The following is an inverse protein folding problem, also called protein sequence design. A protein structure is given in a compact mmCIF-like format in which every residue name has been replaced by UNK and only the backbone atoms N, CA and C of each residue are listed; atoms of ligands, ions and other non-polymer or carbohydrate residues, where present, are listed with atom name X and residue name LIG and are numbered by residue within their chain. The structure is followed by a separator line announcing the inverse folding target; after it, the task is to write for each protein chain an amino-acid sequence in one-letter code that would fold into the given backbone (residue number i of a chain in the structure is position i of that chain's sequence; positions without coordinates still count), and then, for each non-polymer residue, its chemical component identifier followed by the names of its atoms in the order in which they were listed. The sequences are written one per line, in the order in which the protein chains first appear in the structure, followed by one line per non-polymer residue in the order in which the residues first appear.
data_IF_143769622926
#
_entry.id   IF_143769622926
#
_cell.length_a   1.000
_cell.length_b   1.000
_cell.length_c   1.000
_cell.angle_alpha   90.00
_cell.angle_beta   90.00
_cell.angle_gamma   90.00
#
_symmetry.space_group_name_H-M   'P 1'
#
loop_
_entity.id
_entity.type
_entity.pdbx_description
1 polymer ?
#
# COMPACT_ATOMS: atom_id res chain seq x y z
N UNK A 1 14.81 5.79 18.70
CA UNK A 1 14.19 6.30 17.64
C UNK A 1 13.67 7.46 17.40
N UNK A 2 14.03 8.34 16.47
CA UNK A 2 13.24 9.66 16.04
C UNK A 2 11.99 9.50 15.99
N UNK A 3 10.95 10.50 16.42
CA UNK A 3 9.34 10.02 16.06
C UNK A 3 8.73 10.07 14.30
N UNK A 4 9.99 10.44 13.32
CA UNK A 4 9.96 10.68 12.09
C UNK A 4 10.31 8.97 11.67
N UNK A 5 10.94 8.44 12.00
CA UNK A 5 11.66 6.76 11.62
C UNK A 5 10.78 5.84 12.16
N UNK A 6 9.82 6.24 13.33
CA UNK A 6 8.69 5.71 13.90
C UNK A 6 7.25 5.38 13.01
N UNK A 7 7.52 6.90 11.94
CA UNK A 7 6.21 6.60 11.31
C UNK A 7 6.91 6.43 9.49
N UNK A 8 8.04 6.32 9.40
CA UNK A 8 7.88 5.54 8.33
C UNK A 8 8.19 4.08 8.13
N UNK A 9 8.23 3.37 9.33
CA UNK A 9 8.47 2.07 9.30
C UNK A 9 6.95 1.70 9.22
N UNK A 10 6.43 2.12 9.65
CA UNK A 10 4.82 2.46 10.06
C UNK A 10 4.16 2.79 8.43
N UNK A 11 4.79 2.86 7.68
CA UNK A 11 4.24 3.23 6.43
C UNK A 11 4.82 2.30 5.36
N UNK A 12 5.86 1.78 5.41
CA UNK A 12 6.38 0.78 5.34
C UNK A 12 5.18 -1.03 5.32
N UNK A 13 5.11 -1.11 6.66
CA UNK A 13 3.98 -2.04 7.12
C UNK A 13 2.70 -1.75 6.47
N UNK A 14 2.51 -0.54 6.16
CA UNK A 14 1.11 -0.40 5.58
C UNK A 14 0.95 -1.08 4.05
N UNK A 15 2.09 -0.34 3.65
CA UNK A 15 2.35 -0.77 1.61
C UNK A 15 2.19 -2.44 2.02
N UNK A 16 2.76 -3.17 2.82
CA UNK A 16 2.83 -4.76 2.53
C UNK A 16 1.26 -4.76 2.52
N UNK A 17 0.20 -4.53 3.93
CA UNK A 17 -1.21 -4.79 4.01
C UNK A 17 -1.71 -4.01 2.46
N UNK A 18 -1.43 -3.32 2.25
CA UNK A 18 -2.13 -2.47 0.83
C UNK A 18 -2.04 -4.01 -0.17
N UNK A 19 -0.74 -4.21 0.12
CA UNK A 19 -0.10 -5.07 -1.25
C UNK A 19 -1.24 -6.55 -0.73
N UNK A 20 -1.50 -6.79 0.41
CA UNK A 20 -2.25 -8.15 0.28
C UNK A 20 -3.40 -7.94 0.52
N UNK A 21 -4.29 -6.59 0.33
CA UNK A 21 -5.50 -6.31 0.23
C UNK A 21 -5.91 -5.89 -1.15
N UNK A 22 -4.88 -5.49 -1.88
CA UNK A 22 -5.09 -5.84 -3.59
C UNK A 22 -4.94 -7.27 -4.03
N UNK A 23 -3.84 -8.28 -3.21
CA UNK A 23 -4.07 -9.77 -3.48
C UNK A 23 -4.73 -10.31 -3.30
N UNK A 24 -5.90 -9.91 -2.16
CA UNK A 24 -7.30 -10.95 -1.90
C UNK A 24 -8.33 -10.38 -2.75
N UNK A 25 -8.19 -8.64 -3.34
CA UNK A 25 -9.06 -8.52 -4.40
C UNK A 25 -8.91 -9.12 -5.69
N UNK A 26 -7.95 -9.64 -6.33
CA UNK A 26 -7.10 -10.27 -7.33
C UNK A 26 -7.73 -11.22 -7.35
N UNK A 27 -7.32 -12.27 -6.00
CA UNK A 27 -7.99 -13.68 -5.79
C UNK A 27 -9.61 -13.54 -5.87
N UNK A 28 -9.94 -13.01 -4.88
CA UNK A 28 -11.71 -12.89 -5.03
C UNK A 28 -12.32 -12.86 -5.91
N UNK A 29 -11.78 -12.10 -7.24
CA UNK A 29 -12.19 -11.93 -8.63
C UNK A 29 -11.59 -12.33 -9.66
N UNK A 30 -10.90 -13.47 -9.27
CA UNK A 30 -10.39 -14.43 -9.93
C UNK A 30 -9.84 -14.03 -11.41
N UNK A 31 -9.39 -12.66 -10.83
CA UNK A 31 -8.67 -12.28 -12.18
C UNK A 31 -6.70 -12.19 -12.01
N UNK A 32 -6.20 -13.69 -11.54
CA UNK A 32 -4.94 -14.29 -11.51
C UNK A 32 -4.91 -14.71 -12.59
N UNK A 33 -4.57 -14.64 -13.92
CA UNK A 33 -4.14 -15.56 -15.34
C UNK A 33 -3.12 -15.70 -15.24
N UNK A 34 -2.27 -16.62 -15.35
CA UNK A 34 -0.75 -17.16 -15.67
C UNK A 34 -0.20 -16.69 -17.29
N UNK A 35 -1.44 -16.51 -18.08
CA UNK A 35 -1.45 -16.34 -19.74
C UNK A 35 -1.50 -14.63 -20.08
N UNK A 36 -2.27 -13.97 -19.14
CA UNK A 36 -2.41 -12.97 -19.82
C UNK A 36 -2.44 -11.92 -18.86
N UNK A 37 -1.68 -10.77 -18.92
CA UNK A 37 -1.90 -9.76 -17.80
C UNK A 37 -2.70 -8.91 -18.34
N UNK A 38 -3.70 -8.52 -17.40
CA UNK A 38 -4.93 -7.00 -18.16
C UNK A 38 -4.59 -5.67 -17.11
N UNK A 39 -3.73 -5.10 -17.87
CA UNK A 39 -3.83 -3.54 -17.32
C UNK A 39 -5.16 -3.95 -16.54
N UNK A 40 -6.08 -3.69 -16.47
CA UNK A 40 -7.57 -3.59 -15.94
C UNK A 40 -7.23 -3.74 -14.20
N UNK A 41 -6.31 -5.18 -13.86
CA UNK A 41 -6.09 -5.48 -12.62
C UNK A 41 -5.49 -4.57 -12.09
N UNK A 42 -4.18 -4.08 -12.69
CA UNK A 42 -2.97 -3.17 -12.85
C UNK A 42 -3.74 -1.46 -11.67
N UNK A 43 -4.42 -1.12 -12.52
CA UNK A 43 -5.14 0.19 -12.30
C UNK A 43 -6.52 -0.30 -10.90
N UNK A 44 -6.71 -1.10 -10.95
CA UNK A 44 -8.00 -1.46 -10.34
C UNK A 44 -6.95 -1.51 -8.20
N UNK A 45 -5.82 -2.26 -8.74
CA UNK A 45 -5.11 -2.61 -7.21
C UNK A 45 -4.26 -0.85 -7.11
N UNK A 46 -3.84 -0.16 -8.23
CA UNK A 46 -3.56 1.18 -7.67
C UNK A 46 -4.30 1.78 -7.24
N UNK A 47 -5.89 1.86 -7.78
CA UNK A 47 -6.85 2.64 -6.88
C UNK A 47 -7.20 1.78 -5.53
N UNK A 48 -7.15 1.03 -5.27
CA UNK A 48 -7.16 0.47 -3.60
C UNK A 48 -6.03 0.64 -2.94
N UNK A 49 -4.89 0.47 -3.58
CA UNK A 49 -3.77 1.34 -2.90
C UNK A 49 -3.66 2.78 -2.78
N UNK A 50 -4.18 3.52 -3.11
CA UNK A 50 -4.53 4.82 -3.14
C UNK A 50 -5.51 5.03 -1.38
N UNK A 51 -6.79 4.25 -1.99
CA UNK A 51 -7.28 4.26 -0.82
C UNK A 51 -7.20 3.98 0.33
N UNK A 52 -6.61 2.82 0.23
CA UNK A 52 -6.00 2.28 1.90
C UNK A 52 -5.21 3.79 2.21
N UNK A 53 -4.52 4.06 1.74
CA UNK A 53 -3.24 4.81 2.07
C UNK A 53 -3.77 6.34 2.49
N UNK A 54 -4.94 6.86 1.37
CA UNK A 54 -5.97 7.87 2.10
C UNK A 54 -6.54 7.55 3.14
N UNK A 55 -7.38 6.54 3.63
CA UNK A 55 -7.60 6.36 4.58
C UNK A 55 -6.80 6.27 6.07
N UNK A 56 -5.45 5.89 5.79
CA UNK A 56 -4.24 5.78 6.76
C UNK A 56 -3.70 7.14 7.15
N UNK A 57 -4.02 7.98 6.27
CA UNK A 57 -3.86 9.48 6.33
C UNK A 57 -4.67 10.01 6.94
N UNK A 58 -6.06 10.01 7.10
CA UNK A 58 -7.18 10.00 7.99
C UNK A 58 -6.99 9.79 9.28
N UNK A 59 -6.81 8.17 9.81
CA UNK A 59 -5.78 8.09 10.97
C UNK A 59 -5.05 8.86 11.51
N UNK A 60 -3.98 8.90 11.24
CA UNK A 60 -2.74 9.24 11.37
C UNK A 60 -2.67 10.43 11.71
N UNK A 61 -3.91 11.68 10.77
CA UNK A 61 -3.70 12.55 11.31
C UNK A 61 -4.76 12.99 12.52
N UNK A 62 -5.83 11.82 13.18
CA UNK A 62 -6.06 11.95 13.95
C UNK A 62 -5.36 12.34 14.90
N UNK A 63 -4.91 10.88 15.23
CA UNK A 63 -4.21 10.15 15.86
C UNK A 63 -2.71 12.02 16.75
N UNK A 64 -2.12 12.14 15.56
CA UNK A 64 -0.88 12.67 15.79
C UNK A 64 -0.73 14.22 15.32
N UNK A 65 -2.51 14.72 15.65
CA UNK A 65 -2.89 16.07 15.53
C UNK A 65 -2.18 17.22 16.29
N UNK A 66 -2.12 16.35 18.02
CA UNK A 66 -1.92 17.10 18.58
C UNK A 66 0.23 17.25 19.02
N UNK A 67 0.64 16.44 18.33
CA UNK A 67 2.15 16.15 18.39
C UNK A 67 2.60 16.54 17.75
N UNK A 68 2.11 17.48 16.41
CA UNK A 68 2.98 18.17 15.36
C UNK A 68 2.99 19.35 14.95
N UNK A 69 3.90 20.23 15.00
CA UNK A 69 3.98 22.06 14.59
C UNK A 69 3.61 22.01 13.37
N UNK A 70 3.93 20.72 12.29
CA UNK A 70 3.33 21.35 11.12
C UNK A 70 2.82 19.99 10.16
N UNK A 71 1.64 19.76 10.16
CA UNK A 71 1.53 18.31 9.95
C UNK A 71 1.58 18.23 8.50
N UNK A 72 1.78 18.86 7.32
CA UNK A 72 2.33 18.71 5.98
C UNK A 72 3.97 18.17 5.83
N UNK A 73 4.50 18.15 7.22
CA UNK A 73 5.90 17.04 7.13
C UNK A 73 5.75 15.58 7.69
N UNK A 74 4.68 15.29 8.32
CA UNK A 74 4.16 13.88 8.53
C UNK A 74 3.49 13.58 7.26
N UNK A 75 2.51 14.29 5.98
CA UNK A 75 1.87 13.87 4.78
C UNK A 75 2.89 13.41 3.93
N UNK A 76 4.11 13.66 3.26
CA UNK A 76 5.26 13.52 2.76
C UNK A 76 6.23 12.66 3.14
N UNK A 77 6.84 12.35 4.45
CA UNK A 77 7.57 11.44 4.94
C UNK A 77 6.90 10.04 4.92
N UNK A 78 7.49 9.40 4.17
CA UNK A 78 7.15 7.89 3.93
C UNK A 78 6.64 7.99 2.83
N UNK A 79 5.78 8.70 1.94
CA UNK A 79 4.74 8.16 0.85
C UNK A 79 5.78 7.31 -0.06
N UNK A 80 6.87 7.82 -0.43
CA UNK A 80 7.53 6.67 -1.50
C UNK A 80 8.13 5.43 -0.94
N UNK A 81 7.95 5.19 0.78
CA UNK A 81 8.68 3.92 1.08
C UNK A 81 6.71 2.82 0.98
N UNK A 82 5.90 3.86 0.88
CA UNK A 82 4.23 3.15 1.26
C UNK A 82 4.08 2.54 -0.15
N UNK A 83 4.49 3.28 -1.20
CA UNK A 83 4.39 2.70 -2.77
C UNK A 83 5.32 1.89 -3.48
N UNK A 84 6.41 1.94 -2.85
CA UNK A 84 7.76 1.26 -3.32
C UNK A 84 7.27 -0.24 -2.63
N UNK A 85 7.19 -0.46 -1.23
CA UNK A 85 6.55 -1.14 -0.89
C UNK A 85 5.55 -1.87 -1.34
N UNK A 86 4.40 -1.44 -1.60
CA UNK A 86 2.89 -2.45 -2.12
C UNK A 86 3.93 -2.69 -3.07
N UNK A 87 4.15 -1.89 -4.34
CA UNK A 87 4.75 -2.58 -5.48
C UNK A 87 5.27 -3.53 -5.61
N UNK A 88 6.24 -3.33 -5.14
CA UNK A 88 6.89 -4.97 -4.90
C UNK A 88 6.66 -5.66 -4.24
N UNK A 89 5.44 -5.99 -3.84
CA UNK A 89 5.37 -7.11 -2.64
C UNK A 89 4.33 -7.11 -3.24
N UNK A 90 3.22 -6.20 -3.98
CA UNK A 90 1.91 -6.56 -5.08
C UNK A 90 2.64 -7.64 -5.89
N UNK A 91 3.61 -7.20 -6.66
CA UNK A 91 4.41 -8.10 -8.02
C UNK A 91 5.18 -8.99 -7.52
N UNK A 92 5.46 -9.15 -6.50
CA UNK A 92 5.73 -10.15 -6.11
C UNK A 92 4.84 -11.42 -5.49
N UNK A 93 3.84 -10.97 -4.69
CA UNK A 93 2.67 -12.19 -4.57
C UNK A 93 1.97 -12.29 -5.88
N UNK A 94 1.59 -11.20 -6.88
CA UNK A 94 0.83 -11.96 -8.04
C UNK A 94 1.54 -12.62 -8.90
N UNK A 95 2.75 -12.37 -9.32
CA UNK A 95 3.65 -13.15 -9.82
C UNK A 95 3.80 -14.79 -8.80
N UNK A 96 3.82 -14.94 -7.54
CA UNK A 96 3.97 -16.10 -7.25
C UNK A 96 2.78 -17.03 -7.32
N UNK A 97 1.38 -16.13 -6.93
CA UNK A 97 0.14 -17.20 -7.46
C UNK A 97 0.00 -17.22 -9.13
N UNK A 98 0.05 -16.36 -10.19
CA UNK A 98 -0.39 -16.87 -11.41
C UNK A 98 1.14 -17.67 -11.76
N UNK A 99 2.44 -17.93 -11.15
CA UNK A 99 3.10 -19.46 -11.43
C UNK A 99 2.18 -20.35 -10.69
N UNK A 100 1.63 -20.67 -9.63
CA UNK A 100 0.92 -21.95 -9.41
C UNK A 100 -0.10 -21.92 -10.50
N UNK A 101 -1.08 -21.54 -10.93
CA UNK A 101 -2.19 -21.30 -11.80
C UNK A 101 -1.93 -21.66 -13.34
#
# INVERSE_FOLDING_TARGET
MKPLEKVYWFRFMLGIIAALVCLGYAVGTNAISSSQFTSNIFFNSTSLAIIVYLLTYYLIKYKYKPLVEKPQKLLTTGIGIYFLSWIVFWTLLYTILAGKV
#
